data_IF_652164082986
#
_entry.id   IF_652164082986
#
_cell.length_a   1.000
_cell.length_b   1.000
_cell.length_c   1.000
_cell.angle_alpha   90.00
_cell.angle_beta   90.00
_cell.angle_gamma   90.00
#
_symmetry.space_group_name_H-M   'P 1'
#
loop_
_entity.id
_entity.type
_entity.pdbx_description
1 polymer ?
#
# COMPACT_ATOMS: atom_id res chain seq x y z
N UNK A 1 20.61 -10.47 2.14
CA UNK A 1 19.74 -10.83 2.67
C UNK A 1 18.72 -9.68 2.40
N UNK A 2 18.26 -9.95 1.76
CA UNK A 2 16.91 -8.42 1.07
C UNK A 2 16.32 -8.01 2.83
N UNK A 3 16.47 -6.76 3.00
CA UNK A 3 15.78 -6.44 4.31
C UNK A 3 14.45 -6.37 3.84
N UNK A 4 13.32 -6.66 4.78
CA UNK A 4 12.34 -6.44 4.06
C UNK A 4 11.54 -5.36 4.71
N UNK A 5 11.39 -4.48 3.66
CA UNK A 5 11.06 -3.09 4.29
C UNK A 5 9.37 -3.27 4.31
N UNK A 6 8.71 -3.01 5.59
CA UNK A 6 7.33 -2.37 6.23
C UNK A 6 6.80 -1.63 6.39
N UNK A 7 5.84 -1.37 5.82
CA UNK A 7 4.53 0.05 5.36
C UNK A 7 3.50 -0.32 5.99
N UNK A 8 3.26 1.16 6.62
CA UNK A 8 2.24 1.44 7.41
C UNK A 8 1.39 1.67 6.26
N UNK A 9 -0.49 2.20 7.25
CA UNK A 9 -0.68 2.81 5.62
C UNK A 9 -0.48 4.51 5.85
N UNK A 10 0.29 5.09 6.14
CA UNK A 10 0.69 6.16 6.00
C UNK A 10 1.80 6.30 5.28
N UNK A 11 2.94 5.27 5.06
CA UNK A 11 4.24 4.84 4.13
C UNK A 11 2.89 4.53 2.29
N UNK A 12 2.12 3.61 2.90
CA UNK A 12 1.67 3.10 1.27
C UNK A 12 0.52 4.85 0.97
N UNK A 13 0.15 5.73 1.54
CA UNK A 13 -0.65 6.80 1.32
C UNK A 13 0.77 7.84 0.40
N UNK A 14 1.72 8.20 1.19
CA UNK A 14 2.78 8.95 1.05
C UNK A 14 3.56 8.12 -0.55
N UNK A 15 3.26 6.98 -1.16
CA UNK A 15 3.91 6.02 -2.13
C UNK A 15 3.20 6.28 -2.96
N UNK A 16 1.77 6.40 -2.79
CA UNK A 16 0.39 6.64 -3.53
C UNK A 16 0.35 7.96 -4.30
N UNK A 17 0.50 8.92 -3.17
CA UNK A 17 0.37 10.59 -3.53
C UNK A 17 -1.42 10.41 -2.99
N UNK A 18 -1.96 9.89 -2.26
CA UNK A 18 -3.01 10.13 -1.68
C UNK A 18 -3.24 10.49 0.21
N UNK A 19 -4.09 11.13 0.38
CA UNK A 19 -4.41 11.12 1.70
C UNK A 19 -4.28 9.79 2.49
N UNK A 20 -3.91 9.71 4.28
CA UNK A 20 -4.11 8.43 4.63
C UNK A 20 -5.40 7.54 5.17
N UNK A 21 -6.42 8.38 4.83
CA UNK A 21 -7.56 8.26 4.94
C UNK A 21 -8.10 7.32 3.85
N UNK A 22 -7.84 7.92 2.38
CA UNK A 22 -8.27 7.28 1.11
C UNK A 22 -7.47 5.43 1.20
N UNK A 23 -6.16 5.74 1.64
CA UNK A 23 -5.17 5.13 1.70
C UNK A 23 -5.89 3.72 2.66
N UNK A 24 -6.14 4.20 3.80
CA UNK A 24 -7.25 3.10 4.78
C UNK A 24 -8.38 2.01 4.09
N UNK A 25 -9.14 3.27 3.29
CA UNK A 25 -10.19 2.23 2.36
C UNK A 25 -9.75 1.77 1.82
N UNK A 26 -8.78 1.90 0.73
CA UNK A 26 -7.90 0.74 -0.48
C UNK A 26 -7.45 -0.67 0.36
N UNK A 27 -7.07 -0.66 1.32
CA UNK A 27 -5.95 -1.61 2.63
C UNK A 27 -7.64 -2.18 2.94
N UNK A 28 -8.71 -1.96 2.87
CA UNK A 28 -9.80 -2.74 3.74
C UNK A 28 -10.58 -3.69 2.07
N UNK A 29 -9.88 -3.33 0.83
CA UNK A 29 -10.59 -4.16 -0.33
C UNK A 29 -10.21 -5.72 -0.24
N UNK A 30 -10.53 -5.82 -0.17
CA UNK A 30 -10.25 -8.10 -1.16
C UNK A 30 -9.01 -7.80 -2.09
N UNK A 31 -9.22 -7.21 -2.80
CA UNK A 31 -8.00 -7.03 -4.15
C UNK A 31 -6.61 -6.54 -3.46
N UNK A 32 -6.58 -5.58 -2.36
CA UNK A 32 -5.36 -5.16 -1.53
C UNK A 32 -5.14 -6.53 -0.99
N UNK A 33 -3.43 -6.49 -1.35
CA UNK A 33 -2.33 -7.34 -0.05
C UNK A 33 -2.94 -7.51 1.44
N UNK A 34 -3.13 -8.73 1.32
CA UNK A 34 -3.19 -9.33 3.09
C UNK A 34 -1.70 -8.26 4.09
N UNK A 35 -2.27 -7.65 5.07
CA UNK A 35 -0.92 -7.18 5.65
C UNK A 35 -0.14 -8.88 6.42
N UNK A 36 0.82 -8.49 6.95
CA UNK A 36 1.77 -9.15 7.16
C UNK A 36 1.87 -9.45 9.06
N UNK A 37 1.67 -8.29 9.37
CA UNK A 37 1.08 -8.32 10.74
C UNK A 37 0.46 -7.12 11.17
N UNK A 38 -0.21 -6.87 12.69
CA UNK A 38 -0.24 -5.60 13.13
C UNK A 38 0.31 -5.62 14.45
N UNK A 39 0.36 -4.27 14.96
CA UNK A 39 0.83 -4.11 16.43
C UNK A 39 -0.24 -2.89 16.93
N UNK A 40 -0.63 -2.79 17.74
CA UNK A 40 -1.71 -2.41 18.51
C UNK A 40 -2.75 -1.85 17.56
N UNK A 41 -2.87 -0.73 17.00
CA UNK A 41 -3.84 -0.08 15.80
C UNK A 41 -3.01 0.07 14.35
N UNK A 42 -1.97 -0.40 14.44
CA UNK A 42 -1.67 -0.08 12.97
C UNK A 42 -0.75 -1.10 12.56
N UNK A 43 -1.26 -1.72 10.98
CA UNK A 43 -1.25 -2.74 10.20
C UNK A 43 0.22 -2.65 9.25
N UNK A 44 0.65 -3.34 9.25
CA UNK A 44 2.07 -3.34 8.37
C UNK A 44 1.91 -4.22 7.28
N UNK A 45 1.94 -3.84 6.07
CA UNK A 45 2.93 -4.40 4.58
C UNK A 45 3.99 -4.57 4.05
N UNK A 46 3.97 -6.15 3.25
CA UNK A 46 5.61 -6.16 2.48
C UNK A 46 5.21 -5.09 1.84
N UNK A 47 5.99 -3.80 1.60
CA UNK A 47 6.82 -2.68 0.42
C UNK A 47 6.69 -3.67 -0.97
N UNK A 48 7.28 -4.97 -1.21
CA UNK A 48 6.87 -5.54 -2.36
C UNK A 48 6.10 -5.68 -2.70
N UNK A 49 4.33 -6.28 -2.12
CA UNK A 49 3.55 -6.56 -2.31
C UNK A 49 2.33 -5.89 -2.49
N UNK A 50 3.24 -4.48 -1.79
CA UNK A 50 1.86 -3.12 -2.00
C UNK A 50 2.72 -2.56 -3.35
N UNK A 51 4.03 -2.51 -3.51
CA UNK A 51 4.72 -2.42 -4.95
C UNK A 51 3.85 -3.08 -6.17
N UNK A 52 3.85 -4.60 -6.20
CA UNK A 52 3.27 -5.19 -7.32
C UNK A 52 2.18 -4.80 -7.44
N UNK A 53 1.01 -4.93 -6.20
CA UNK A 53 -0.39 -4.71 -6.08
C UNK A 53 -0.49 -3.41 -7.21
N UNK A 54 0.49 -1.94 -6.45
CA UNK A 54 0.18 -0.94 -7.40
C UNK A 54 0.54 -0.97 -9.13
N UNK A 55 1.52 -1.90 -9.09
CA UNK A 55 1.30 -2.24 -10.61
C UNK A 55 1.00 -2.72 -11.82
N UNK A 56 -0.10 -3.26 -10.69
CA UNK A 56 -1.18 -4.63 -11.69
C UNK A 56 -2.44 -3.34 -11.53
N UNK A 57 -2.55 -2.53 -10.25
CA UNK A 57 -3.90 -1.69 -10.48
C UNK A 57 -3.65 -0.31 -10.95
N UNK A 58 -2.88 0.23 -11.23
CA UNK A 58 -2.50 1.49 -11.73
C UNK A 58 -1.97 1.05 -13.42
N UNK A 59 -2.64 0.31 -14.42
CA UNK A 59 -2.02 0.46 -15.72
C UNK A 59 -1.97 1.99 -16.57
N UNK A 60 -3.03 2.90 -15.64
CA UNK A 60 -3.55 4.27 -16.54
C UNK A 60 -3.55 5.23 -15.68
N UNK A 61 -2.53 5.86 -14.62
CA UNK A 61 -2.16 6.93 -14.22
C UNK A 61 -1.02 7.32 -15.55
N UNK A 62 -1.50 7.24 -16.86
CA UNK A 62 -0.32 8.40 -17.81
C UNK A 62 -0.79 9.51 -17.02
N UNK A 63 0.32 10.75 -17.10
CA UNK A 63 -0.08 12.08 -16.61
C UNK A 63 -1.00 12.41 -17.66
N UNK A 64 -2.16 12.89 -16.92
CA UNK A 64 -3.38 13.80 -17.38
C UNK A 64 -2.48 15.14 -17.71
N UNK A 65 -1.43 15.50 -19.36
CA UNK A 65 -1.39 16.29 -19.98
C UNK A 65 -1.78 18.24 -19.50
#
# INVERSE_FOLDING_TARGET
>A
MADVELWTTGDIAARLGISTERARQLTHRAEFPEPVGAAKHIRFWRADRVEDWIARHRPNQAPST
#
